data_IF_665611520528
#
_entry.id   IF_665611520528
#
_cell.length_a   1.000
_cell.length_b   1.000
_cell.length_c   1.000
_cell.angle_alpha   90.00
_cell.angle_beta   90.00
_cell.angle_gamma   90.00
#
_symmetry.space_group_name_H-M   'P 1'
#
loop_
_entity.id
_entity.type
_entity.pdbx_description
1 polymer ?
#
# COMPACT_ATOMS: atom_id res chain seq x y z
N UNK A 1 60.79 32.87 22.10
CA UNK A 1 60.03 33.19 20.82
C UNK A 1 59.73 31.59 20.27
N UNK A 2 59.80 30.41 20.96
CA UNK A 2 59.67 29.07 20.43
C UNK A 2 58.19 28.80 21.27
N UNK A 3 58.20 29.30 22.12
CA UNK A 3 56.64 28.48 22.94
C UNK A 3 55.64 29.41 22.55
N UNK A 4 55.78 30.36 22.00
CA UNK A 4 54.31 30.97 21.60
C UNK A 4 53.81 30.63 20.17
N UNK A 5 54.73 30.31 19.28
CA UNK A 5 54.35 29.66 17.69
C UNK A 5 53.69 28.10 18.40
N UNK A 6 54.22 27.11 19.33
CA UNK A 6 53.00 26.04 19.77
C UNK A 6 51.96 26.05 20.18
N UNK A 7 51.69 27.21 20.67
CA UNK A 7 49.93 27.55 21.22
C UNK A 7 49.51 27.82 20.00
N UNK A 8 49.60 28.83 19.23
CA UNK A 8 49.13 28.86 18.11
C UNK A 8 48.61 27.88 16.90
N UNK A 9 49.54 27.12 17.01
CA UNK A 9 49.45 25.78 16.03
C UNK A 9 48.48 24.90 16.96
N UNK A 10 48.84 24.65 18.33
CA UNK A 10 47.39 23.58 18.70
C UNK A 10 46.10 24.16 18.73
N UNK A 11 46.02 25.96 18.71
CA UNK A 11 45.18 26.39 18.54
C UNK A 11 44.02 25.95 17.23
N UNK A 12 45.04 26.64 16.32
CA UNK A 12 44.66 26.05 14.61
C UNK A 12 44.41 24.51 14.33
N UNK A 13 44.90 23.73 14.87
CA UNK A 13 44.65 22.00 14.59
C UNK A 13 43.56 21.72 15.53
N UNK A 14 43.10 22.59 16.37
CA UNK A 14 41.81 22.13 17.30
C UNK A 14 40.68 22.52 16.86
N UNK A 15 40.37 24.20 16.21
CA UNK A 15 39.88 24.88 15.43
C UNK A 15 39.11 24.36 13.99
N UNK A 16 40.62 23.22 13.57
CA UNK A 16 40.19 23.11 12.20
C UNK A 16 39.62 21.33 12.44
N UNK A 17 39.43 20.85 13.51
CA UNK A 17 38.78 19.80 14.01
C UNK A 17 37.04 19.71 14.20
N UNK A 18 37.01 21.14 14.49
CA UNK A 18 35.37 21.36 14.99
C UNK A 18 35.16 22.10 13.32
N UNK A 19 35.64 21.95 12.20
CA UNK A 19 35.06 22.84 11.08
C UNK A 19 34.77 21.56 9.86
N UNK A 20 34.82 20.32 10.56
CA UNK A 20 34.78 19.09 9.82
C UNK A 20 32.95 18.12 10.42
N UNK A 21 31.84 19.00 9.98
CA UNK A 21 30.70 18.43 9.61
C UNK A 21 29.65 19.16 9.76
N UNK A 22 29.93 20.21 8.72
CA UNK A 22 28.09 20.44 8.89
C UNK A 22 27.89 19.70 7.88
N UNK A 23 27.58 18.39 7.93
CA UNK A 23 26.65 17.92 7.15
C UNK A 23 25.15 18.00 6.92
N UNK A 24 25.03 18.98 6.17
CA UNK A 24 23.76 19.32 5.90
C UNK A 24 22.81 17.93 6.44
N UNK A 25 21.95 18.23 6.81
CA UNK A 25 20.86 17.42 7.64
C UNK A 25 20.03 17.41 6.63
N UNK A 26 19.86 15.84 5.78
CA UNK A 26 18.50 16.08 4.66
C UNK A 26 17.53 15.94 5.56
N UNK A 27 16.88 16.97 4.80
CA UNK A 27 15.31 16.69 5.32
C UNK A 27 14.69 16.24 3.95
N UNK A 28 13.52 14.86 4.47
CA UNK A 28 12.79 14.19 3.11
C UNK A 28 11.55 14.56 3.63
N UNK A 29 10.60 14.40 2.94
CA UNK A 29 9.74 14.60 2.93
C UNK A 29 8.53 13.35 1.87
N UNK A 30 7.90 12.94 3.26
CA UNK A 30 6.53 11.72 2.52
C UNK A 30 5.11 11.94 2.37
N UNK A 31 4.42 11.40 1.62
CA UNK A 31 3.08 12.04 1.65
C UNK A 31 2.22 10.08 1.30
N UNK A 32 0.84 10.51 1.95
CA UNK A 32 0.07 9.07 1.67
C UNK A 32 -1.21 9.81 1.88
N UNK A 33 -2.12 8.80 1.16
CA UNK A 33 -3.82 9.66 1.74
C UNK A 33 -4.47 9.01 2.89
N UNK A 34 -4.10 8.00 3.54
CA UNK A 34 -4.56 7.85 5.25
C UNK A 34 -4.81 8.23 6.02
N UNK A 35 -4.86 8.33 6.65
CA UNK A 35 -5.67 8.78 7.88
C UNK A 35 -4.57 8.79 9.91
N UNK A 36 -4.79 9.25 10.41
CA UNK A 36 -3.20 8.73 11.13
C UNK A 36 -3.40 7.48 12.15
N UNK A 37 -4.72 7.06 12.08
CA UNK A 37 -5.29 5.46 12.66
C UNK A 37 -4.88 4.55 11.74
N UNK A 38 -4.55 4.69 10.96
CA UNK A 38 -4.69 3.54 9.67
C UNK A 38 -2.96 2.99 9.93
N UNK A 39 -2.63 1.58 10.24
CA UNK A 39 -1.98 0.88 10.11
C UNK A 39 -0.59 1.33 8.87
N UNK A 40 -0.75 1.67 7.37
CA UNK A 40 0.20 2.65 6.99
C UNK A 40 0.60 3.69 7.15
N UNK A 41 -0.08 4.78 7.90
CA UNK A 41 0.08 5.84 8.48
C UNK A 41 1.27 5.18 9.77
N UNK A 42 1.04 4.46 10.24
CA UNK A 42 2.19 3.79 11.56
C UNK A 42 3.13 3.43 10.87
N UNK A 43 3.27 2.67 9.56
CA UNK A 43 4.27 2.06 8.61
C UNK A 43 4.99 3.56 8.07
N UNK A 44 4.58 4.48 7.61
CA UNK A 44 5.53 5.92 7.71
C UNK A 44 5.65 6.49 8.55
N UNK A 45 5.32 6.32 9.74
CA UNK A 45 6.15 6.78 11.03
C UNK A 45 7.33 6.04 11.39
N UNK A 46 6.90 4.93 11.42
CA UNK A 46 7.78 3.62 11.58
C UNK A 46 9.66 3.81 10.61
N UNK A 47 9.20 4.17 9.92
CA UNK A 47 10.41 4.41 8.44
C UNK A 47 11.07 6.17 9.16
N UNK A 48 10.07 6.93 8.99
CA UNK A 48 10.79 8.52 9.78
C UNK A 48 11.71 8.18 10.73
N UNK A 49 11.22 7.58 11.86
CA UNK A 49 12.00 7.13 13.42
C UNK A 49 13.26 6.30 13.21
N UNK A 50 13.00 5.11 12.26
CA UNK A 50 14.32 4.34 11.28
C UNK A 50 15.44 4.96 11.00
N UNK A 51 14.90 5.49 10.06
CA UNK A 51 15.98 6.65 9.02
C UNK A 51 16.78 7.39 9.95
N UNK A 52 15.74 7.96 10.93
CA UNK A 52 16.74 8.94 11.66
C UNK A 52 17.69 8.63 12.87
N UNK A 53 17.08 7.27 12.91
CA UNK A 53 18.26 6.78 14.53
C UNK A 53 19.15 5.98 13.38
N UNK A 54 19.24 5.32 12.30
CA UNK A 54 20.04 4.46 11.32
C UNK A 54 21.06 5.87 11.23
N UNK A 55 20.52 7.05 10.68
CA UNK A 55 21.78 8.18 9.98
C UNK A 55 22.07 8.95 11.19
N UNK A 56 21.48 8.41 12.49
CA UNK A 56 22.21 9.60 14.08
C UNK A 56 22.03 10.82 13.74
N UNK A 57 20.44 10.46 12.63
CA UNK A 57 19.99 12.47 13.46
C UNK A 57 20.10 13.09 11.34
N UNK A 58 21.09 12.76 10.64
CA UNK A 58 21.77 13.53 9.46
C UNK A 58 20.55 13.08 8.64
N UNK A 59 19.41 12.50 8.42
CA UNK A 59 18.54 12.31 7.50
C UNK A 59 17.35 12.48 8.86
N UNK A 60 16.11 13.42 7.93
CA UNK A 60 14.98 13.17 8.92
C UNK A 60 13.97 13.04 7.66
N UNK A 61 12.75 12.81 7.48
CA UNK A 61 11.16 12.50 7.30
C UNK A 61 10.17 12.98 8.19
N UNK A 62 9.53 13.66 7.50
CA UNK A 62 8.29 14.16 7.51
C UNK A 62 7.47 13.79 6.72
N UNK A 63 6.70 12.84 7.75
CA UNK A 63 5.32 12.49 6.89
C UNK A 63 3.94 13.27 7.16
N UNK A 64 3.18 13.06 5.84
CA UNK A 64 2.24 14.18 5.61
C UNK A 64 1.06 13.35 4.81
N UNK A 65 0.33 12.96 6.12
CA UNK A 65 -0.97 12.32 5.64
C UNK A 65 -2.23 12.36 5.27
N UNK A 66 -3.41 12.19 5.27
CA UNK A 66 -5.04 12.01 5.34
C UNK A 66 -4.40 12.95 3.80
N UNK A 67 -4.13 12.80 2.44
CA UNK A 67 -3.74 13.31 1.62
C UNK A 67 -3.78 15.18 1.47
N UNK A 68 -2.64 15.43 2.54
CA UNK A 68 -2.29 16.38 2.81
C UNK A 68 -1.41 17.13 1.59
N UNK A 69 -0.68 16.22 0.32
CA UNK A 69 0.38 16.81 -0.14
C UNK A 69 -0.67 16.41 -1.72
N UNK A 70 -1.98 16.23 -1.75
CA UNK A 70 -2.83 15.76 -3.03
C UNK A 70 -3.24 14.15 -2.36
N UNK A 71 -4.04 13.94 -3.76
CA UNK A 71 -4.23 12.73 -3.84
C UNK A 71 -3.21 11.57 -4.40
N UNK A 72 -3.25 10.69 -4.74
CA UNK A 72 -2.05 9.57 -5.04
C UNK A 72 -2.04 9.75 -6.45
N UNK A 73 -2.64 10.22 -7.39
CA UNK A 73 -2.24 10.53 -8.90
C UNK A 73 -1.08 11.59 -8.72
N UNK A 74 -1.91 12.69 -7.80
CA UNK A 74 -0.57 14.26 -7.69
C UNK A 74 0.28 13.61 -6.98
N UNK A 75 0.34 12.79 -5.95
CA UNK A 75 1.64 12.35 -5.47
C UNK A 75 2.51 11.63 -6.21
N UNK A 76 1.92 10.80 -6.66
CA UNK A 76 2.99 10.18 -8.20
C UNK A 76 3.28 11.09 -9.38
N UNK A 77 2.82 12.13 -9.37
CA UNK A 77 3.18 12.82 -10.71
C UNK A 77 4.39 13.99 -9.38
N UNK A 78 4.02 14.06 -8.34
CA UNK A 78 5.18 14.84 -7.91
C UNK A 78 6.61 13.90 -7.42
N UNK A 79 6.49 12.89 -7.33
CA UNK A 79 7.35 11.33 -7.07
C UNK A 79 8.29 11.78 -8.23
N UNK A 80 7.56 11.71 -9.25
CA UNK A 80 8.35 11.41 -10.69
C UNK A 80 9.03 12.89 -11.10
N UNK A 81 8.53 14.41 -10.19
CA UNK A 81 9.07 15.51 -10.96
C UNK A 81 10.30 15.35 -9.32
N UNK A 82 10.19 14.77 -8.39
CA UNK A 82 11.77 14.78 -7.48
C UNK A 82 10.99 16.32 -6.58
N UNK A 83 9.47 16.44 -6.35
CA UNK A 83 8.87 17.49 -5.43
C UNK A 83 8.56 16.65 -4.33
N UNK A 84 8.43 15.34 -4.14
CA UNK A 84 8.02 14.61 -2.98
C UNK A 84 8.90 13.72 -2.82
N UNK A 85 9.60 13.34 -2.04
CA UNK A 85 10.63 12.42 -1.84
C UNK A 85 10.21 10.64 -1.82
N UNK A 86 9.39 10.30 -0.61
CA UNK A 86 8.59 9.46 -1.12
C UNK A 86 6.75 9.33 -0.55
N UNK A 87 6.12 8.30 -1.19
CA UNK A 87 4.96 8.14 -1.08
C UNK A 87 4.94 6.70 -0.28
N UNK A 88 3.82 6.44 0.24
CA UNK A 88 2.84 5.07 0.66
C UNK A 88 2.04 4.79 -0.39
N UNK A 89 1.46 3.74 -1.52
CA UNK A 89 0.50 3.58 -2.18
C UNK A 89 0.27 1.92 -2.25
N UNK A 90 -0.97 1.76 -3.12
CA UNK A 90 -1.23 0.92 -3.18
C UNK A 90 -0.60 0.10 -4.86
N UNK A 91 -0.50 -0.89 -5.21
CA UNK A 91 -0.15 -1.51 -6.13
C UNK A 91 -0.71 -1.50 -6.80
N UNK A 92 -2.50 -1.49 -7.23
CA UNK A 92 -3.47 -0.88 -8.02
C UNK A 92 -3.10 0.18 -8.90
N UNK A 93 -2.86 1.47 -8.04
CA UNK A 93 -2.38 2.58 -8.88
C UNK A 93 -1.43 2.61 -9.68
N UNK A 94 -0.19 1.93 -9.42
CA UNK A 94 1.19 1.59 -10.20
C UNK A 94 0.68 1.10 -11.59
N UNK A 95 -0.45 0.32 -11.69
CA UNK A 95 -0.51 -0.28 -12.89
C UNK A 95 -0.59 0.52 -14.10
N UNK A 96 -0.76 1.81 -14.04
CA UNK A 96 -1.22 2.72 -14.94
C UNK A 96 0.34 2.93 -15.67
N UNK A 97 1.82 2.23 -14.55
CA UNK A 97 2.79 2.37 -15.16
C UNK A 97 3.36 1.16 -15.73
N UNK A 98 2.92 0.10 -15.03
CA UNK A 98 3.49 -0.99 -15.47
C UNK A 98 2.79 -2.65 -15.19
N UNK A 99 2.10 -2.54 -16.53
CA UNK A 99 1.15 -4.01 -16.14
C UNK A 99 1.53 -5.32 -15.49
N UNK A 100 2.91 -5.66 -15.30
CA UNK A 100 3.34 -6.60 -14.64
C UNK A 100 2.72 -6.23 -13.00
N UNK A 101 2.82 -4.63 -12.59
CA UNK A 101 2.16 -4.64 -11.36
C UNK A 101 0.76 -5.17 -10.96
N UNK A 102 0.54 -4.46 -12.33
CA UNK A 102 -1.20 -5.15 -11.99
C UNK A 102 -1.60 -6.40 -11.83
N UNK A 103 -0.13 -8.06 -11.99
CA UNK A 103 -0.59 -9.26 -11.26
C UNK A 103 -1.33 -8.87 -10.27
N UNK A 104 -0.92 -7.92 -9.29
CA UNK A 104 -1.36 -8.18 -7.86
C UNK A 104 -3.36 -7.88 -7.38
N UNK A 105 -3.63 -7.59 -8.65
CA UNK A 105 -5.18 -7.14 -8.66
C UNK A 105 -5.81 -8.37 -9.25
N UNK A 106 -5.33 -9.06 -9.33
CA UNK A 106 -6.22 -10.74 -10.03
C UNK A 106 -6.64 -11.21 -8.43
N UNK A 107 -8.09 -11.23 -8.80
CA UNK A 107 -8.90 -11.73 -7.82
C UNK A 107 -8.63 -12.83 -6.77
N UNK A 108 -8.48 -13.13 -6.02
CA UNK A 108 -8.24 -14.19 -5.10
C UNK A 108 -6.72 -14.73 -5.38
N UNK A 109 -5.82 -14.16 -6.32
CA UNK A 109 -4.23 -14.82 -6.58
C UNK A 109 -3.51 -15.02 -5.19
N UNK A 110 -3.81 -15.08 -4.35
CA UNK A 110 -3.13 -15.48 -2.99
C UNK A 110 -3.75 -16.40 -2.62
N UNK A 111 -2.92 -17.46 -1.68
CA UNK A 111 -3.88 -19.06 -1.12
C UNK A 111 -4.06 -18.20 0.28
N UNK A 112 -3.15 -17.66 0.75
CA UNK A 112 -3.45 -17.33 2.13
C UNK A 112 -2.63 -16.43 2.74
N UNK A 113 -2.56 -15.25 3.62
CA UNK A 113 -1.89 -14.29 4.42
C UNK A 113 -0.38 -14.64 4.95
N UNK A 114 0.23 -15.98 4.83
CA UNK A 114 1.35 -16.46 4.80
C UNK A 114 1.79 -16.40 3.42
N UNK A 115 1.38 -17.17 2.56
CA UNK A 115 1.57 -17.26 1.17
C UNK A 115 1.95 -15.72 0.68
N UNK A 116 0.70 -14.79 0.80
CA UNK A 116 1.19 -13.46 0.85
C UNK A 116 2.46 -13.02 1.23
N UNK A 117 2.59 -12.76 2.58
CA UNK A 117 4.18 -12.11 3.04
C UNK A 117 5.26 -12.61 2.76
N UNK A 118 5.20 -13.99 2.38
CA UNK A 118 6.55 -14.69 1.80
C UNK A 118 6.81 -14.39 0.28
N UNK A 119 5.84 -14.28 -0.11
CA UNK A 119 5.84 -13.57 -1.08
C UNK A 119 6.49 -11.83 -1.72
N UNK A 120 5.74 -11.27 -0.83
CA UNK A 120 5.77 -9.97 -0.75
C UNK A 120 7.31 -9.52 -0.33
N UNK A 121 7.79 -10.36 0.74
CA UNK A 121 9.40 -11.02 1.29
C UNK A 121 10.73 -11.17 0.25
N UNK A 122 9.94 -11.96 -0.93
CA UNK A 122 10.88 -12.57 -1.73
C UNK A 122 11.52 -11.98 -2.70
N UNK A 123 12.76 -11.84 -3.48
CA UNK A 123 13.15 -11.22 -4.30
C UNK A 123 12.64 -10.84 -5.39
N UNK A 124 11.49 -11.59 -5.94
CA UNK A 124 10.48 -12.23 -6.91
C UNK A 124 9.54 -10.91 -6.95
N UNK A 125 9.17 -10.59 -5.68
CA UNK A 125 7.89 -9.26 -5.45
C UNK A 125 8.65 -8.13 -6.19
N UNK A 126 9.98 -7.88 -5.94
CA UNK A 126 10.59 -7.15 -5.97
C UNK A 126 11.25 -6.78 -7.33
N UNK A 127 11.04 -7.77 -8.28
CA UNK A 127 11.33 -8.04 -9.87
C UNK A 127 10.59 -7.83 -10.44
N UNK A 128 9.03 -7.57 -10.05
CA UNK A 128 7.93 -7.19 -10.83
C UNK A 128 7.81 -5.80 -10.53
N UNK A 129 8.27 -4.74 -9.45
CA UNK A 129 8.09 -3.73 -9.64
C UNK A 129 9.51 -3.01 -10.07
N UNK A 130 10.54 -3.43 -10.28
CA UNK A 130 12.16 -3.16 -10.74
C UNK A 130 11.45 -1.97 -12.27
N UNK A 131 10.48 -2.40 -13.22
CA UNK A 131 10.48 -1.92 -14.24
C UNK A 131 9.75 0.16 -13.94
N UNK A 132 9.50 0.18 -12.73
CA UNK A 132 8.78 1.51 -12.54
C UNK A 132 9.98 2.62 -12.09
N UNK A 133 11.53 1.83 -12.04
CA UNK A 133 12.31 2.82 -12.03
C UNK A 133 12.87 3.77 -13.33
N UNK A 134 12.29 3.05 -14.61
CA UNK A 134 11.86 3.74 -15.80
C UNK A 134 11.49 5.14 -15.89
N UNK A 135 9.65 4.94 -15.09
CA UNK A 135 8.98 5.94 -14.89
C UNK A 135 9.40 7.07 -13.56
N UNK A 136 10.75 6.96 -12.81
CA UNK A 136 11.14 7.62 -11.78
C UNK A 136 10.63 7.58 -10.58
N UNK A 137 10.25 5.88 -10.37
CA UNK A 137 9.57 5.40 -9.37
C UNK A 137 10.16 4.54 -8.80
N UNK A 138 11.02 4.56 -7.77
CA UNK A 138 11.74 3.68 -7.07
C UNK A 138 11.10 2.74 -5.97
N UNK A 139 10.66 1.51 -6.10
CA UNK A 139 10.07 0.64 -5.02
C UNK A 139 11.17 0.65 -3.78
N UNK A 140 10.84 0.42 -2.21
CA UNK A 140 11.85 -0.13 -1.42
C UNK A 140 11.46 -1.28 -0.72
N UNK A 141 10.12 -1.29 -0.65
CA UNK A 141 9.55 -2.45 0.26
C UNK A 141 8.33 -2.80 -0.22
N UNK A 142 7.73 -3.98 0.43
CA UNK A 142 6.62 -4.23 0.33
C UNK A 142 5.48 -4.11 1.63
N UNK A 143 4.40 -4.04 1.99
CA UNK A 143 3.63 -4.42 3.20
C UNK A 143 2.08 -4.85 3.05
N UNK A 144 1.41 -5.99 3.65
CA UNK A 144 -0.06 -5.65 3.78
C UNK A 144 -0.52 -4.54 3.42
N UNK A 145 -1.35 -4.19 2.97
CA UNK A 145 -2.92 -2.98 2.95
C UNK A 145 -4.09 -3.97 3.86
N UNK A 146 -3.90 -5.24 3.55
CA UNK A 146 -5.28 -5.92 3.79
C UNK A 146 -5.80 -7.00 2.74
N UNK A 147 -7.18 -8.05 3.90
CA UNK A 147 -8.32 -8.42 2.24
C UNK A 147 -8.83 -6.90 2.17
N UNK A 148 -9.43 -6.94 1.11
CA UNK A 148 -10.42 -5.81 -0.09
C UNK A 148 -11.40 -6.67 0.49
N UNK A 149 -12.91 -6.25 0.89
CA UNK A 149 -13.72 -6.26 1.12
C UNK A 149 -15.31 -5.55 0.26
N UNK A 150 -16.28 -5.89 0.05
CA UNK A 150 -17.43 -5.16 -0.11
C UNK A 150 -18.16 -3.95 0.81
N UNK A 151 -18.13 -2.92 0.85
CA UNK A 151 -19.34 -2.65 1.33
C UNK A 151 -20.66 -1.58 1.01
N UNK A 152 -21.59 -1.96 1.45
CA UNK A 152 -22.78 -1.80 0.33
C UNK A 152 -23.55 -1.24 1.02
N UNK A 153 -24.92 -0.92 0.79
CA UNK A 153 -26.62 -0.48 1.49
C UNK A 153 -27.47 -1.84 1.30
N UNK A 154 -26.52 -3.01 0.42
CA UNK A 154 -27.15 -4.36 0.58
C UNK A 154 -26.59 -5.70 0.54
N UNK A 155 -27.15 -6.42 1.36
CA UNK A 155 -26.50 -7.55 2.02
C UNK A 155 -26.10 -8.18 0.87
N UNK A 156 -24.57 -8.57 0.69
CA UNK A 156 -24.42 -9.25 -0.51
C UNK A 156 -23.65 -10.56 -0.27
N UNK A 157 -24.45 -11.35 -0.29
CA UNK A 157 -23.80 -13.23 -0.56
C UNK A 157 -23.67 -13.68 -1.38
N UNK A 158 -23.82 -13.72 -2.43
CA UNK A 158 -23.49 -13.91 -4.20
C UNK A 158 -23.23 -12.87 -4.67
N UNK A 159 -22.79 -13.00 -6.54
CA UNK A 159 -22.17 -12.31 -7.22
C UNK A 159 -23.24 -11.62 -7.54
N UNK A 160 -24.68 -11.91 -8.11
CA UNK A 160 -25.82 -11.40 -8.32
C UNK A 160 -26.15 -10.42 -7.64
N UNK A 161 -26.02 -10.46 -6.44
CA UNK A 161 -26.94 -9.51 -5.43
C UNK A 161 -25.86 -7.83 -6.23
N UNK A 162 -24.57 -7.45 -6.47
CA UNK A 162 -24.02 -6.71 -6.64
C UNK A 162 -24.52 -6.56 -8.40
N UNK A 163 -25.42 -6.56 -8.76
CA UNK A 163 -25.77 -6.65 -10.62
C UNK A 163 -26.72 -5.40 -10.36
N UNK A 164 -26.31 -4.06 -11.52
CA UNK A 164 -26.65 -2.77 -11.41
C UNK A 164 -26.26 -2.13 -10.44
N UNK A 165 -25.37 -2.56 -8.70
CA UNK A 165 -25.35 -2.00 -8.29
C UNK A 165 -23.94 -0.86 -8.68
N UNK A 166 -23.92 0.64 -7.99
CA UNK A 166 -23.00 1.50 -8.72
C UNK A 166 -21.99 1.10 -7.92
N UNK A 167 -20.93 0.49 -8.10
CA UNK A 167 -19.94 0.65 -6.99
C UNK A 167 -18.59 0.92 -7.98
N UNK A 168 -18.03 1.60 -6.28
CA UNK A 168 -16.49 2.88 -6.43
C UNK A 168 -15.64 1.43 -6.28
N UNK A 169 -14.71 1.51 -7.53
CA UNK A 169 -13.47 1.03 -7.54
C UNK A 169 -12.38 2.27 -7.28
N UNK A 170 -10.98 1.75 -7.12
CA UNK A 170 -9.73 2.16 -7.53
C UNK A 170 -9.85 2.37 -8.72
N UNK A 171 -9.18 3.49 -9.37
CA UNK A 171 -8.65 3.67 -11.19
C UNK A 171 -7.94 2.84 -11.61
N UNK A 172 -8.25 1.61 -11.55
CA UNK A 172 -7.27 0.34 -11.64
C UNK A 172 -8.21 -1.06 -12.90
N UNK A 173 -7.86 -0.86 -13.62
CA UNK A 173 -8.62 -1.58 -14.99
C UNK A 173 -9.37 -3.17 -14.15
N UNK A 174 -8.25 -3.88 -13.82
CA UNK A 174 -8.75 -5.10 -13.07
C UNK A 174 -9.40 -5.13 -12.14
N UNK A 175 -9.37 -4.18 -11.02
CA UNK A 175 -10.09 -3.90 -10.25
C UNK A 175 -11.86 -3.60 -10.30
N UNK A 176 -12.23 -2.61 -11.79
CA UNK A 176 -13.05 -2.59 -11.93
C UNK A 176 -14.01 -3.71 -13.09
N UNK A 177 -12.53 -4.54 -13.66
CA UNK A 177 -13.39 -5.72 -13.84
C UNK A 177 -13.38 -6.93 -13.58
N UNK A 178 -13.46 -7.07 -12.30
CA UNK A 178 -13.73 -7.73 -10.86
C UNK A 178 -15.19 -7.48 -10.79
N UNK A 179 -15.34 -6.24 -10.31
CA UNK A 179 -16.90 -5.73 -10.64
C UNK A 179 -17.94 -5.83 -11.57
N UNK A 180 -17.42 -5.62 -12.55
CA UNK A 180 -17.89 -5.66 -14.08
C UNK A 180 -18.78 -7.31 -14.39
N UNK A 181 -17.54 -7.96 -14.02
CA UNK A 181 -17.48 -9.44 -14.32
C UNK A 181 -18.94 -10.14 -13.31
N UNK A 182 -19.70 -9.33 -12.51
CA UNK A 182 -20.25 -9.20 -11.54
C UNK A 182 -21.79 -9.16 -11.68
N UNK A 183 -21.54 -8.24 -12.77
CA UNK A 183 -22.73 -7.08 -13.27
C UNK A 183 -22.66 -5.96 -12.60
N UNK A 184 -22.13 -5.67 -12.05
CA UNK A 184 -22.30 -4.48 -11.25
C UNK A 184 -21.59 -3.32 -12.16
N UNK A 185 -21.80 -1.67 -11.89
CA UNK A 185 -21.56 -0.83 -12.64
C UNK A 185 -20.32 -0.23 -11.53
N UNK A 186 -19.05 -0.72 -12.13
CA UNK A 186 -17.99 -0.17 -11.60
C UNK A 186 -17.29 1.38 -12.12
N UNK A 187 -17.63 1.97 -10.88
CA UNK A 187 -17.04 3.72 -11.02
C UNK A 187 -15.82 3.79 -10.56
N UNK A 188 -14.48 4.27 -10.92
CA UNK A 188 -13.52 4.55 -10.81
C UNK A 188 -13.88 5.99 -10.35
N UNK A 189 -13.01 6.38 -9.17
CA UNK A 189 -13.27 7.47 -8.16
C UNK A 189 -11.74 7.42 -6.99
N UNK A 190 -11.73 8.27 -6.95
CA UNK A 190 -10.35 9.29 -5.86
C UNK A 190 -10.90 8.68 -4.94
N UNK A 191 -10.09 8.11 -3.85
CA UNK A 191 -10.30 7.75 -2.55
C UNK A 191 -11.16 8.59 -1.89
N UNK A 192 -10.38 10.04 -1.78
CA UNK A 192 -10.59 11.19 -0.81
C UNK A 192 -12.49 11.86 -1.09
N UNK A 193 -13.13 11.13 -2.37
CA UNK A 193 -14.17 11.09 -2.78
C UNK A 193 -15.31 10.55 -2.52
N UNK A 194 -14.72 9.08 -1.93
CA UNK A 194 -15.71 8.20 -1.89
C UNK A 194 -16.75 8.33 -0.83
N UNK A 195 -16.81 9.09 0.53
CA UNK A 195 -17.72 8.80 1.65
C UNK A 195 -18.62 10.26 0.87
N UNK A 196 -18.25 11.46 0.47
CA UNK A 196 -19.47 12.25 0.02
C UNK A 196 -20.03 11.55 -1.23
N UNK A 197 -19.86 10.74 -1.94
CA UNK A 197 -20.56 10.15 -2.90
C UNK A 197 -21.14 8.99 -2.24
N UNK A 198 -20.54 8.38 -1.55
CA UNK A 198 -22.12 7.13 -0.83
C UNK A 198 -22.82 8.08 0.13
N UNK A 199 -22.90 9.03 0.64
CA UNK A 199 -23.61 10.03 0.94
C UNK A 199 -24.79 10.55 0.45
N UNK A 200 -24.50 10.80 -0.73
CA UNK A 200 -25.05 11.41 -1.83
C UNK A 200 -25.75 10.47 -2.55
N UNK A 201 -25.70 9.50 -2.69
CA UNK A 201 -25.95 8.44 -3.37
C UNK A 201 -25.80 8.49 -4.90
N UNK A 202 -24.43 9.43 -5.32
CA UNK A 202 -23.80 9.09 -6.52
C UNK A 202 -23.34 7.28 -6.51
N UNK A 203 -22.89 7.17 -5.63
CA UNK A 203 -22.37 5.75 -5.71
C UNK A 203 -23.23 4.72 -4.67
N UNK A 204 -23.82 3.12 -4.85
CA UNK A 204 -24.43 2.70 -3.69
C UNK A 204 -23.44 2.01 -3.22
N UNK A 205 -22.03 1.58 -3.60
CA UNK A 205 -20.70 0.74 -2.66
C UNK A 205 -19.53 0.79 -3.10
N UNK A 206 -18.72 0.51 -2.21
CA UNK A 206 -17.43 0.41 -2.32
C UNK A 206 -17.02 -1.19 -1.90
N UNK A 207 -15.39 -1.10 -2.57
CA UNK A 207 -14.64 -1.96 -1.80
C UNK A 207 -13.56 -1.65 -1.27
N UNK A 208 -12.73 -2.19 -0.55
CA UNK A 208 -11.59 -1.28 0.69
C UNK A 208 -11.08 -2.56 2.11
N UNK A 209 -10.03 -2.33 2.26
CA UNK A 209 -9.70 -3.33 3.30
C UNK A 209 -10.89 -2.51 4.53
N UNK A 210 -10.76 -3.22 5.67
CA UNK A 210 -11.54 -3.17 6.62
C UNK A 210 -10.70 -1.90 7.61
N UNK A 211 -9.91 -1.65 7.36
CA UNK A 211 -9.06 -0.48 8.24
C UNK A 211 -9.45 1.10 7.49
N UNK A 212 -9.43 0.88 6.41
CA UNK A 212 -10.33 1.71 5.68
C UNK A 212 -11.85 2.60 5.68
N UNK A 213 -12.39 0.85 5.97
CA UNK A 213 -13.86 1.15 5.69
C UNK A 213 -14.17 1.67 7.31
N UNK A 214 -13.45 1.99 8.04
CA UNK A 214 -13.12 2.02 9.11
C UNK A 214 -12.93 3.45 9.55
N UNK A 215 -11.76 4.03 8.98
CA UNK A 215 -11.25 5.30 9.15
C UNK A 215 -11.97 5.88 8.50
N UNK A 216 -12.82 5.81 7.13
CA UNK A 216 -12.81 6.90 6.33
C UNK A 216 -14.44 6.95 6.48
N UNK A 217 -14.97 6.10 7.47
CA UNK A 217 -16.25 6.71 8.15
C UNK A 217 -17.34 5.49 7.59
N UNK A 218 -17.28 5.11 6.11
CA UNK A 218 -17.65 4.51 5.50
C UNK A 218 -18.69 3.28 6.19
N UNK A 219 -18.72 3.23 7.12
CA UNK A 219 -19.81 2.15 7.93
C UNK A 219 -20.91 2.82 8.27
N UNK A 220 -20.62 4.51 8.13
CA UNK A 220 -22.08 4.84 8.96
C UNK A 220 -22.75 5.07 7.60
N UNK A 221 -22.09 5.31 6.41
CA UNK A 221 -23.47 5.72 5.61
C UNK A 221 -23.73 3.89 4.49
N UNK A 222 -22.84 3.00 4.36
CA UNK A 222 -23.55 1.56 4.03
C UNK A 222 -23.15 0.94 5.50
N UNK A 223 -24.83 -0.11 5.40
CA UNK A 223 -25.06 -1.09 6.13
C UNK A 223 -24.43 -2.19 6.44
N UNK A 224 -23.66 -2.56 5.39
CA UNK A 224 -23.08 -4.45 5.50
C UNK A 224 -21.88 -4.41 4.99
N UNK A 225 -21.10 -4.86 5.54
CA UNK A 225 -19.60 -5.08 5.03
C UNK A 225 -19.46 -6.71 4.77
N UNK A 226 -19.24 -7.03 3.69
CA UNK A 226 -19.18 -8.74 2.97
C UNK A 226 -17.71 -8.84 3.14
N UNK A 227 -17.20 -9.91 3.84
CA UNK A 227 -16.05 -10.11 3.96
C UNK A 227 -15.64 -11.44 2.43
N UNK A 228 -15.66 -10.87 1.29
CA UNK A 228 -15.62 -11.71 0.63
C UNK A 228 -13.97 -11.82 0.32
N UNK A 229 -13.11 -10.99 0.43
CA UNK A 229 -11.46 -11.09 0.42
C UNK A 229 -11.21 -11.35 -1.04
N UNK A 230 -11.10 -10.42 -1.81
CA UNK A 230 -11.38 -10.64 -3.49
C UNK A 230 -10.01 -10.35 -3.64
N UNK A 231 -9.28 -9.36 -3.07
CA UNK A 231 -7.92 -8.95 -3.21
C UNK A 231 -7.28 -8.85 -2.09
N UNK A 232 -6.21 -9.85 -1.82
CA UNK A 232 -4.91 -9.38 -0.69
C UNK A 232 -4.04 -8.09 -1.47
N UNK A 233 -4.06 -7.09 -0.96
CA UNK A 233 -3.97 -5.88 -1.33
C UNK A 233 -2.44 -5.58 -0.81
N UNK A 234 -1.13 -5.17 -1.74
CA UNK A 234 -0.24 -4.82 -1.36
C UNK A 234 -0.16 -4.15 -1.62
N UNK A 235 0.81 -2.91 -0.56
CA UNK A 235 1.14 -1.43 -0.32
C UNK A 235 3.04 -1.30 -0.65
N UNK A 236 3.18 -0.46 -1.16
CA UNK A 236 4.99 0.10 -1.50
C UNK A 236 4.72 0.98 -0.71
N UNK A 237 5.80 1.30 0.00
CA UNK A 237 7.13 2.29 0.24
C UNK A 237 7.75 2.58 -1.37
N UNK A 238 7.76 4.23 -1.49
CA UNK A 238 7.92 4.47 -2.84
C UNK A 238 8.95 5.47 -2.81
N UNK A 239 10.14 5.86 -3.70
CA UNK A 239 10.98 6.95 -3.27
C UNK A 239 11.27 7.34 -4.89
N UNK A 240 11.10 8.76 -5.15
CA UNK A 240 11.83 9.37 -6.12
C UNK A 240 13.14 8.60 -6.68
N UNK A 241 13.10 8.82 -8.04
CA UNK A 241 14.27 7.95 -8.79
C UNK A 241 15.25 8.91 -8.70
N UNK A 242 14.87 10.61 -9.09
CA UNK A 242 15.92 11.56 -8.75
C UNK A 242 16.30 12.03 -7.35
N UNK A 243 15.42 11.77 -5.99
CA UNK A 243 15.97 11.62 -4.59
C UNK A 243 16.90 10.51 -4.53
N UNK A 244 16.33 9.23 -4.95
CA UNK A 244 17.30 8.29 -5.05
C UNK A 244 19.13 8.23 -5.63
N UNK A 245 18.80 8.66 -6.89
CA UNK A 245 20.12 9.12 -7.34
C UNK A 245 20.75 10.32 -7.15
N UNK A 246 20.19 11.20 -6.44
CA UNK A 246 21.24 11.97 -5.24
C UNK A 246 21.86 11.57 -3.83
N UNK A 247 21.42 10.47 -3.60
CA UNK A 247 22.08 9.77 -2.10
C UNK A 247 23.54 8.80 -2.52
N UNK A 248 24.31 9.08 -2.04
CA UNK A 248 25.40 8.08 -2.09
C UNK A 248 25.31 6.89 -1.11
N UNK A 249 25.92 6.07 -1.50
CA UNK A 249 26.00 4.81 -1.30
C UNK A 249 25.60 3.92 0.38
N UNK A 250 25.83 5.18 1.22
CA UNK A 250 25.94 4.75 2.64
C UNK A 250 24.47 5.26 3.06
N UNK A 251 24.24 6.18 2.25
CA UNK A 251 22.97 7.03 2.42
C UNK A 251 21.47 6.00 1.73
N UNK A 252 21.92 4.94 0.63
CA UNK A 252 20.86 4.37 0.15
C UNK A 252 20.92 3.04 0.67
N UNK A 253 22.02 2.48 1.94
CA UNK A 253 21.79 1.56 2.44
C UNK A 253 21.09 1.82 3.94
N UNK A 254 21.06 3.02 4.18
CA UNK A 254 20.61 3.51 5.40
C UNK A 254 18.90 3.51 5.26
N UNK A 255 18.42 3.90 3.96
CA UNK A 255 17.31 3.86 3.05
C UNK A 255 16.31 2.92 3.54
N UNK A 256 17.45 2.00 2.67
CA UNK A 256 16.85 0.63 2.31
C UNK A 256 16.45 -0.13 3.24
N UNK A 257 17.80 -0.27 4.51
CA UNK A 257 17.14 -0.59 5.95
C UNK A 257 16.08 -0.46 6.49
N UNK A 258 16.16 1.28 6.75
CA UNK A 258 14.90 1.49 7.53
C UNK A 258 13.46 1.20 6.65
N UNK A 259 13.49 1.51 5.41
CA UNK A 259 11.98 1.01 4.74
C UNK A 259 11.71 -0.64 5.28
N UNK A 260 12.57 -1.23 4.94
CA UNK A 260 12.97 -2.79 5.17
C UNK A 260 11.97 -2.81 6.62
N UNK A 261 12.20 -2.45 7.99
CA UNK A 261 12.15 -2.54 9.24
C UNK A 261 10.69 -2.06 9.14
N UNK A 262 10.17 -0.52 8.49
CA UNK A 262 8.84 -0.19 8.80
C UNK A 262 8.38 -1.48 7.25
N UNK A 263 8.38 -1.77 6.90
CA UNK A 263 7.56 -2.51 6.10
C UNK A 263 7.41 -4.22 7.13
N UNK A 264 8.45 -4.68 7.51
CA UNK A 264 8.39 -5.59 8.53
C UNK A 264 7.08 -5.58 9.68
N UNK A 265 7.48 -4.27 10.32
CA UNK A 265 6.56 -3.65 11.48
C UNK A 265 4.76 -3.56 10.82
N UNK A 266 4.86 -3.33 9.88
CA UNK A 266 3.87 -3.10 8.41
C UNK A 266 3.26 -5.03 8.89
N UNK A 267 3.56 -5.67 8.65
CA UNK A 267 3.78 -7.25 8.12
C UNK A 267 3.40 -7.37 9.30
N UNK A 268 3.69 -7.39 10.14
CA UNK A 268 3.70 -7.98 11.98
C UNK A 268 2.21 -7.76 12.42
N UNK A 269 1.82 -6.08 12.01
CA UNK A 269 0.20 -5.83 12.61
C UNK A 269 -0.70 -5.34 12.08
N UNK A 270 -0.51 -5.34 10.50
CA UNK A 270 -2.00 -5.38 9.66
C UNK A 270 -3.02 -6.51 10.05
N UNK A 271 -2.83 -7.53 9.75
CA UNK A 271 -4.02 -8.59 9.87
C UNK A 271 -4.30 -8.80 11.54
N UNK A 272 -3.84 -8.79 12.28
CA UNK A 272 -4.37 -8.32 13.72
C UNK A 272 -4.76 -7.31 13.90
N UNK A 273 -4.33 -6.34 13.27
CA UNK A 273 -5.89 -4.95 13.46
C UNK A 273 -6.74 -5.02 12.75
N UNK A 274 -6.86 -5.74 11.83
CA UNK A 274 -8.02 -6.11 10.48
C UNK A 274 -9.01 -6.75 11.39
N UNK A 275 -8.04 -8.09 12.09
CA UNK A 275 -8.84 -8.79 12.91
C UNK A 275 -9.73 -8.49 13.96
N UNK A 276 -9.38 -7.57 14.95
CA UNK A 276 -9.84 -6.42 15.83
C UNK A 276 -11.01 -6.40 15.45
N UNK A 277 -10.68 -5.54 14.16
CA UNK A 277 -11.77 -4.30 13.56
C UNK A 277 -12.88 -4.77 13.81
N UNK A 278 -13.23 -5.93 12.98
CA UNK A 278 -13.92 -6.81 12.54
C UNK A 278 -14.70 -7.52 13.75
N UNK A 279 -13.62 -7.62 14.74
CA UNK A 279 -14.16 -8.12 15.71
C UNK A 279 -15.39 -6.98 16.91
N UNK A 280 -14.12 -5.64 16.45
CA UNK A 280 -15.24 -3.90 16.77
C UNK A 280 -16.39 -3.92 15.95
N UNK A 281 -16.64 -4.21 14.90
CA UNK A 281 -17.52 -4.05 14.38
C UNK A 281 -18.68 -5.15 14.64
N UNK A 282 -18.58 -6.29 14.66
CA UNK A 282 -19.29 -7.52 14.84
C UNK A 282 -20.20 -7.35 16.29
N UNK A 283 -19.07 -7.02 17.78
CA UNK A 283 -19.48 -6.46 19.10
C UNK A 283 -20.46 -5.28 18.97
N UNK A 284 -20.58 -4.29 18.17
CA UNK A 284 -20.89 -2.87 17.89
C UNK A 284 -22.54 -3.03 17.32
N UNK A 285 -22.16 -4.39 16.14
CA UNK A 285 -23.75 -4.87 15.01
C UNK A 285 -23.84 -3.76 14.05
N UNK A 286 -22.82 -2.86 14.09
CA UNK A 286 -22.77 -1.82 12.65
C UNK A 286 -21.47 -1.69 12.59
N UNK A 287 -21.18 -2.09 11.01
CA UNK A 287 -21.82 -2.45 9.89
C UNK A 287 -22.15 -3.77 10.47
N UNK A 288 -23.37 -4.21 9.60
CA UNK A 288 -23.74 -5.54 9.64
C UNK A 288 -22.40 -6.34 8.96
N UNK A 289 -21.68 -7.29 9.44
CA UNK A 289 -20.39 -8.30 9.25
C UNK A 289 -21.19 -9.40 8.82
N UNK A 290 -20.80 -9.38 7.22
CA UNK A 290 -21.25 -10.72 6.30
C UNK A 290 -19.89 -11.61 6.21
N UNK A 291 -20.12 -12.87 6.61
CA UNK A 291 -19.04 -13.60 6.59
C UNK A 291 -19.72 -14.47 5.35
N UNK A 292 -19.22 -14.71 4.56
CA UNK A 292 -19.17 -16.01 3.20
C UNK A 292 -19.10 -17.25 3.95
N UNK A 293 -19.46 -18.11 3.62
CA UNK A 293 -19.79 -19.66 3.45
C UNK A 293 -18.28 -20.27 2.97
N UNK A 294 -17.71 -21.40 2.59
CA UNK A 294 -16.85 -22.16 1.55
C UNK A 294 -17.57 -21.87 0.08
N UNK A 295 -18.96 -22.21 -0.13
CA UNK A 295 -19.53 -22.14 -1.12
C UNK A 295 -20.03 -20.58 -1.83
N UNK A 296 -20.65 -19.89 -1.00
CA UNK A 296 -20.64 -18.43 -1.53
C UNK A 296 -19.22 -18.32 -2.33
N UNK A 297 -18.27 -18.29 -1.21
CA UNK A 297 -16.82 -17.60 -1.47
C UNK A 297 -16.45 -18.21 -3.05
N UNK A 298 -17.19 -20.00 -3.44
CA UNK A 298 -16.08 -20.39 -4.41
C UNK A 298 -17.31 -19.95 -5.67
N UNK A 299 -18.75 -18.92 -5.47
CA UNK A 299 -19.14 -18.64 -6.27
C UNK A 299 -18.80 -17.41 -6.86
N UNK A 300 -18.47 -16.37 -6.01
CA UNK A 300 -17.52 -15.05 -6.20
C UNK A 300 -16.23 -15.60 -7.14
N UNK A 301 -15.58 -16.49 -6.62
CA UNK A 301 -14.24 -17.23 -7.32
C UNK A 301 -14.82 -16.87 -8.89
N UNK A 302 -15.99 -18.27 -9.06
CA UNK A 302 -16.29 -18.46 -10.29
C UNK A 302 -16.46 -17.14 -11.32
N UNK A 303 -17.61 -16.23 -10.66
CA UNK A 303 -17.40 -15.08 -11.51
C UNK A 303 -16.77 -14.28 -11.90
N UNK A 304 -15.05 -14.46 -11.23
CA UNK A 304 -13.89 -13.62 -11.49
C UNK A 304 -13.30 -14.55 -12.29
N UNK A 305 -13.51 -15.38 -13.05
CA UNK A 305 -12.73 -16.47 -13.97
C UNK A 305 -12.39 -15.44 -14.95
N UNK A 306 -13.19 -15.04 -15.81
CA UNK A 306 -13.06 -14.20 -17.13
C UNK A 306 -12.47 -12.87 -16.82
N UNK A 307 -12.09 -12.08 -15.67
CA UNK A 307 -10.75 -11.53 -15.15
C UNK A 307 -9.50 -11.97 -15.83
N UNK A 308 -9.24 -13.52 -15.50
CA UNK A 308 -7.65 -14.23 -15.77
C UNK A 308 -7.91 -14.25 -16.89
N UNK A 309 -8.82 -15.03 -17.59
CA UNK A 309 -8.63 -14.89 -18.96
C UNK A 309 -8.19 -13.57 -20.10
N UNK A 310 -8.78 -12.68 -19.41
CA UNK A 310 -9.05 -11.33 -20.07
C UNK A 310 -7.56 -10.70 -19.89
N UNK A 311 -6.85 -10.77 -18.84
CA UNK A 311 -5.94 -9.94 -17.88
C UNK A 311 -4.52 -10.88 -17.92
N UNK A 312 -4.28 -11.88 -17.82
CA UNK A 312 -3.41 -12.65 -17.44
C UNK A 312 -2.44 -12.69 -18.47
N UNK A 313 -2.34 -12.51 -19.84
CA UNK A 313 -1.55 -12.26 -20.32
C UNK A 313 -1.06 -10.81 -20.78
N UNK A 314 -1.80 -10.02 -20.78
CA UNK A 314 -1.62 -8.56 -20.34
C UNK A 314 -0.67 -8.07 -19.51
N UNK A 315 -0.47 -8.68 -17.90
CA UNK A 315 0.05 -9.10 -16.75
C UNK A 315 1.68 -9.40 -16.58
N UNK A 316 1.63 -10.44 -17.89
CA UNK A 316 2.29 -10.97 -18.00
C UNK A 316 2.39 -12.79 -17.47
N UNK A 317 1.78 -13.28 -18.46
CA UNK A 317 2.01 -14.87 -17.69
C UNK A 317 2.87 -15.75 -17.19
N UNK A 318 4.12 -14.70 -17.23
CA UNK A 318 5.40 -16.18 -16.67
C UNK A 318 5.49 -14.87 -15.43
N UNK A 319 5.10 -14.06 -15.00
CA UNK A 319 4.75 -13.39 -13.85
C UNK A 319 4.17 -13.91 -12.95
N UNK A 320 2.56 -14.38 -13.64
CA UNK A 320 1.54 -14.79 -12.80
C UNK A 320 2.00 -16.06 -12.71
N UNK A 321 2.65 -17.06 -13.54
CA UNK A 321 3.19 -18.36 -13.74
C UNK A 321 3.74 -18.64 -12.42
N UNK A 322 5.06 -17.33 -11.78
CA UNK A 322 6.27 -17.67 -11.21
C UNK A 322 5.15 -17.59 -10.08
N UNK A 323 4.22 -16.82 -9.77
CA UNK A 323 3.98 -16.28 -8.34
C UNK A 323 2.80 -17.73 -7.93
N UNK A 324 2.37 -18.43 -8.61
CA UNK A 324 1.48 -19.42 -8.96
C UNK A 324 2.50 -20.91 -7.99
N UNK A 325 3.49 -20.85 -8.85
CA UNK A 325 4.33 -21.77 -8.48
C UNK A 325 4.71 -21.72 -7.07
N UNK A 326 5.41 -20.24 -6.70
CA UNK A 326 5.89 -19.94 -5.56
C UNK A 326 5.34 -20.26 -4.28
N UNK A 327 3.42 -20.05 -4.42
CA UNK A 327 2.45 -20.57 -3.75
C UNK A 327 2.37 -21.83 -3.84
N UNK A 328 3.10 -22.65 -3.91
CA UNK A 328 2.48 -24.15 -4.52
C UNK A 328 2.28 -25.08 -2.89
N UNK A 329 3.43 -24.86 -2.40
CA UNK A 329 3.77 -25.10 -1.29
C UNK A 329 2.86 -24.55 0.45
N UNK A 330 2.51 -23.59 -0.23
CA UNK A 330 1.39 -23.07 1.00
C UNK A 330 -0.40 -23.68 0.73
N UNK A 331 -0.62 -23.57 2.08
CA UNK A 331 -2.35 -23.89 2.42
C UNK A 331 -2.96 -22.83 1.71
N UNK A 332 -3.98 -23.78 1.19
CA UNK A 332 -4.83 -22.23 1.07
C UNK A 332 -5.71 -22.13 2.63
N UNK A 333 -6.03 -21.08 2.41
CA UNK A 333 -6.83 -20.67 3.49
C UNK A 333 -7.89 -19.27 3.27
N UNK A 334 -8.72 -19.09 3.95
CA UNK A 334 -9.98 -18.19 3.49
C UNK A 334 -9.46 -17.10 4.19
N UNK A 335 -9.82 -15.96 4.02
CA UNK A 335 -9.39 -14.84 4.93
C UNK A 335 -10.29 -14.53 6.18
N UNK A 336 -9.36 -14.57 7.07
CA UNK A 336 -9.00 -14.96 8.77
C UNK A 336 -10.20 -13.89 9.22
N UNK A 337 -11.90 -13.94 9.40
CA UNK A 337 -12.42 -13.30 10.67
C UNK A 337 -12.06 -12.83 11.53
#
# INVERSE_FOLDING_TARGET
MTKFYRAVFASLALAAVLAASSVNAREFVMGHTGQPQMTFSGVGTQFAEKLKELSKGDMTLSVMGASALGNNREGLEQIQQGMTDFWIISTGLLAQFSNAVSVFDLPYLFKSEEAFIAFMSSPLAMEIVAPLEQKGIKALGYFPYGWRHIHSNVAVRKPEDVKGIKIRTEPAPIRMAIFKSMGANAIPMDFGEVFTSLQQGVIDAGENTIESIESQGFYTVNKYVTLDGHILDPMLIVISKITWDSLNDAEKAIVQEAAAYACEWGQKNTFGNCKAMIKKFKDAGKPEIIELTPEERSKFREATKAVYDEYVNSVGKDVYDKIMKFQESFAEAAPQS
#
